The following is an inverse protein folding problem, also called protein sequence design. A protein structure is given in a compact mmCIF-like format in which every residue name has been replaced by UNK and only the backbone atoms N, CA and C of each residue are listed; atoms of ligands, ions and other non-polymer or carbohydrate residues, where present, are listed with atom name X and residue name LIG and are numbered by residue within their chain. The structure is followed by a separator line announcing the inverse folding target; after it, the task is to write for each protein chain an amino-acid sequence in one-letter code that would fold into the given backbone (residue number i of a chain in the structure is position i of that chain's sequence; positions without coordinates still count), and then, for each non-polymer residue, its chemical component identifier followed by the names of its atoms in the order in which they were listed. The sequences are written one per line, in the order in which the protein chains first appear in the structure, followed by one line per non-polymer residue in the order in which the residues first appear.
data_IF_500740001578
#
_entry.id   IF_500740001578
#
_cell.length_a   1.000
_cell.length_b   1.000
_cell.length_c   1.000
_cell.angle_alpha   90.00
_cell.angle_beta   90.00
_cell.angle_gamma   90.00
#
_symmetry.space_group_name_H-M   'P 1'
#
loop_
_entity.id
_entity.type
_entity.pdbx_description
1 polymer ?
#
# COMPACT_ATOMS: atom_id res chain seq x y z
N UNK A 1 -9.75 37.83 86.38
CA UNK A 1 -10.05 38.43 85.52
C UNK A 1 -10.43 38.24 84.05
N UNK A 2 -11.34 37.72 84.04
CA UNK A 2 -12.74 38.32 83.38
C UNK A 2 -12.86 37.77 81.80
N UNK A 3 -13.66 37.32 81.44
CA UNK A 3 -15.23 37.32 81.38
C UNK A 3 -15.97 36.65 80.61
N UNK A 4 -17.40 35.90 80.85
CA UNK A 4 -18.31 35.54 79.71
C UNK A 4 -18.43 34.47 78.76
N UNK A 5 -19.31 33.69 79.35
CA UNK A 5 -19.96 32.98 78.08
C UNK A 5 -22.09 33.40 77.91
N UNK A 6 -22.71 32.76 77.01
CA UNK A 6 -22.52 32.19 75.98
C UNK A 6 -24.04 32.57 75.06
N UNK A 7 -24.55 32.09 74.06
CA UNK A 7 -25.94 31.00 74.06
C UNK A 7 -26.09 30.19 72.96
N UNK A 8 -26.19 28.75 72.83
CA UNK A 8 -27.48 28.27 72.37
C UNK A 8 -27.71 28.23 70.80
N UNK A 9 -27.79 27.01 69.78
CA UNK A 9 -28.82 26.35 69.25
C UNK A 9 -29.35 26.10 68.18
N UNK A 10 -29.42 25.83 66.78
CA UNK A 10 -30.57 25.32 66.17
C UNK A 10 -30.40 24.18 65.29
N UNK A 11 -31.09 23.15 65.19
CA UNK A 11 -31.10 21.94 64.01
C UNK A 11 -31.53 21.73 62.90
N UNK A 12 -31.45 20.49 62.31
CA UNK A 12 -31.11 20.18 60.40
C UNK A 12 -33.01 20.38 59.76
N UNK A 13 -32.84 19.71 58.53
CA UNK A 13 -32.77 18.76 57.82
C UNK A 13 -31.79 18.25 56.38
N UNK A 14 -32.14 17.29 55.88
CA UNK A 14 -31.58 16.43 54.39
C UNK A 14 -32.37 16.91 53.18
N UNK A 15 -31.97 16.00 52.34
CA UNK A 15 -31.22 15.85 51.02
C UNK A 15 -31.37 16.12 49.87
N UNK A 16 -30.45 15.98 48.75
CA UNK A 16 -30.72 16.46 47.45
C UNK A 16 -29.71 15.40 46.50
N UNK A 17 -30.16 14.27 45.74
CA UNK A 17 -29.78 13.58 45.15
C UNK A 17 -29.70 14.18 43.45
N UNK A 18 -28.64 13.24 42.73
CA UNK A 18 -29.22 12.96 41.15
C UNK A 18 -27.59 13.92 40.52
N UNK A 19 -26.56 13.49 39.72
CA UNK A 19 -26.70 12.68 38.43
C UNK A 19 -25.64 12.07 38.12
N UNK A 20 -25.17 10.93 37.66
CA UNK A 20 -24.26 10.79 37.44
C UNK A 20 -24.05 10.72 35.92
N UNK A 21 -22.85 11.96 35.77
CA UNK A 21 -21.62 11.79 34.77
C UNK A 21 -21.73 10.85 33.68
N UNK A 22 -21.86 10.51 32.44
CA UNK A 22 -22.14 9.64 31.66
C UNK A 22 -20.38 9.37 31.10
N UNK A 23 -20.31 7.85 31.42
CA UNK A 23 -19.18 7.25 31.00
C UNK A 23 -18.92 7.33 29.48
N UNK A 24 -17.73 7.78 29.18
CA UNK A 24 -16.95 8.39 27.65
C UNK A 24 -16.63 7.17 27.58
N UNK A 25 -17.24 6.09 26.74
CA UNK A 25 -17.12 4.67 26.27
C UNK A 25 -15.35 5.07 25.26
N UNK A 26 -14.52 4.75 25.74
CA UNK A 26 -13.42 5.17 25.25
C UNK A 26 -13.24 4.04 24.29
N UNK A 27 -13.60 3.74 23.04
CA UNK A 27 -13.51 3.71 21.62
C UNK A 27 -11.84 2.92 21.52
N UNK A 28 -11.55 2.07 21.90
CA UNK A 28 -10.55 1.09 21.52
C UNK A 28 -10.06 1.14 19.97
N UNK A 29 -9.47 2.13 19.88
CA UNK A 29 -9.16 2.35 18.07
C UNK A 29 -7.54 1.30 18.64
N UNK A 30 -7.89 0.17 17.28
CA UNK A 30 -6.57 -1.05 17.08
C UNK A 30 -5.27 -0.19 17.36
N UNK A 31 -4.80 -0.46 17.75
CA UNK A 31 -3.24 -0.14 17.37
C UNK A 31 -2.63 0.00 15.96
N UNK A 32 -2.30 1.14 15.80
CA UNK A 32 -1.69 1.60 14.12
C UNK A 32 -0.52 0.16 14.45
N UNK A 33 -1.17 -0.57 13.04
CA UNK A 33 -0.14 -1.64 12.80
C UNK A 33 1.20 -0.52 12.54
N UNK A 34 2.21 -1.08 12.64
CA UNK A 34 3.09 0.08 12.16
C UNK A 34 3.01 0.66 10.40
N UNK A 35 2.91 1.66 10.51
CA UNK A 35 2.78 1.94 8.84
C UNK A 35 4.09 2.73 8.58
N UNK A 36 4.92 2.17 7.34
CA UNK A 36 6.53 2.15 7.36
C UNK A 36 6.11 3.56 7.31
N UNK A 37 7.36 4.16 7.41
CA UNK A 37 7.37 5.59 7.41
C UNK A 37 8.07 5.85 5.95
N UNK A 38 6.80 7.05 5.35
CA UNK A 38 7.28 7.61 4.17
C UNK A 38 8.68 7.67 3.79
N UNK A 39 9.51 7.60 3.45
CA UNK A 39 11.32 8.25 3.24
C UNK A 39 10.75 9.73 2.46
N UNK A 40 11.97 10.36 2.36
CA UNK A 40 11.68 11.77 1.75
C UNK A 40 11.79 11.05 0.30
N UNK A 41 11.27 12.58 -0.25
CA UNK A 41 11.05 12.58 -1.22
C UNK A 41 10.05 11.98 -2.10
N UNK A 42 9.18 11.27 -1.16
CA UNK A 42 8.05 10.37 -1.49
C UNK A 42 6.87 11.45 -1.06
N UNK A 43 5.60 10.47 -1.43
CA UNK A 43 3.88 10.81 -0.98
C UNK A 43 3.35 9.61 -1.01
N UNK A 44 2.67 9.51 0.18
CA UNK A 44 1.57 8.99 0.30
C UNK A 44 0.30 9.32 -0.72
N UNK A 45 -0.02 8.12 -1.49
CA UNK A 45 -1.15 8.22 -2.42
C UNK A 45 -1.73 7.42 -2.01
N UNK A 46 -3.44 8.11 -2.04
CA UNK A 46 -4.60 7.41 -1.59
C UNK A 46 -5.23 7.53 -2.80
N UNK A 47 -5.76 6.22 -3.53
CA UNK A 47 -6.23 6.32 -4.77
C UNK A 47 -8.21 5.95 -4.71
N UNK A 48 -8.63 6.26 -5.72
CA UNK A 48 -10.50 6.09 -5.47
C UNK A 48 -10.74 4.28 -5.79
N UNK A 49 -9.58 3.86 -6.28
CA UNK A 49 -9.96 2.41 -5.90
C UNK A 49 -9.63 1.82 -5.02
N UNK A 50 -9.23 2.39 -3.85
CA UNK A 50 -9.66 1.76 -2.29
C UNK A 50 -8.31 1.67 -1.62
N UNK A 51 -6.91 1.29 -2.19
CA UNK A 51 -5.51 1.34 -1.73
C UNK A 51 -4.66 2.69 -1.77
N UNK A 52 -3.88 2.46 -0.44
CA UNK A 52 -2.64 3.43 -0.04
C UNK A 52 -1.31 3.01 -0.84
N UNK A 53 -0.84 3.91 -1.61
CA UNK A 53 1.11 3.64 -1.59
C UNK A 53 1.66 4.48 -1.53
N UNK A 54 3.50 4.79 -1.16
CA UNK A 54 3.83 5.99 -1.28
C UNK A 54 4.49 5.58 -2.35
N UNK A 55 4.42 6.65 -2.96
CA UNK A 55 5.15 6.95 -4.64
C UNK A 55 6.74 8.37 -4.57
N UNK A 56 7.30 8.38 -4.99
CA UNK A 56 8.34 9.37 -5.64
C UNK A 56 7.25 10.90 -5.55
N UNK A 57 7.54 11.81 -5.44
CA UNK A 57 6.99 13.29 -5.63
C UNK A 57 6.94 13.70 -6.91
N UNK A 58 5.71 14.01 -7.14
CA UNK A 58 5.38 14.59 -8.91
C UNK A 58 4.06 13.22 -9.79
N UNK A 59 4.46 12.20 -9.32
CA UNK A 59 3.70 11.17 -10.06
C UNK A 59 2.52 11.70 -10.41
N UNK A 60 2.47 11.43 -11.57
CA UNK A 60 0.80 11.33 -12.27
C UNK A 60 0.17 10.54 -11.94
N UNK A 61 -1.69 10.01 -12.12
CA UNK A 61 -2.46 9.19 -12.42
C UNK A 61 -3.02 8.95 -13.46
N UNK A 62 -2.89 8.08 -14.12
CA UNK A 62 -3.39 7.42 -15.39
C UNK A 62 -4.28 6.42 -15.48
N UNK A 63 -6.04 6.37 -15.80
CA UNK A 63 -6.84 5.58 -15.42
C UNK A 63 -6.30 4.85 -16.84
N UNK A 64 -6.66 3.42 -16.93
CA UNK A 64 -6.18 2.71 -18.37
C UNK A 64 -7.11 1.17 -18.04
N UNK A 65 -8.34 1.10 -17.93
CA UNK A 65 -8.91 0.06 -17.34
C UNK A 65 -8.55 -1.37 -17.96
N UNK A 66 -8.46 -2.58 -17.41
CA UNK A 66 -8.61 -2.41 -16.05
C UNK A 66 -7.49 -2.12 -15.03
N UNK A 67 -6.72 -1.49 -15.36
CA UNK A 67 -5.45 -1.33 -14.62
C UNK A 67 -5.49 0.60 -14.31
N UNK A 68 -4.90 0.62 -12.98
CA UNK A 68 -4.26 2.30 -12.42
C UNK A 68 -2.45 2.32 -13.07
N UNK A 69 -2.47 3.35 -13.33
CA UNK A 69 -1.15 3.88 -13.64
C UNK A 69 -0.70 4.92 -12.54
N UNK A 70 0.54 5.03 -12.16
CA UNK A 70 1.30 6.80 -11.61
C UNK A 70 2.68 6.86 -12.73
N UNK A 71 2.50 7.62 -13.02
CA UNK A 71 3.80 8.11 -14.12
C UNK A 71 4.40 9.26 -13.77
N UNK A 72 5.89 8.66 -13.35
CA UNK A 72 6.99 10.36 -12.92
C UNK A 72 6.97 11.04 -13.80
N UNK A 73 7.19 12.44 -13.93
CA UNK A 73 6.73 13.71 -14.49
C UNK A 73 7.14 13.51 -15.51
N UNK A 74 9.07 12.92 -16.24
CA UNK A 74 9.07 12.73 -17.53
C UNK A 74 8.78 11.15 -17.80
N UNK A 75 7.88 10.78 -17.42
CA UNK A 75 7.26 8.95 -17.79
C UNK A 75 8.38 8.13 -18.01
N UNK A 76 9.78 8.43 -17.36
CA UNK A 76 10.31 7.44 -17.46
C UNK A 76 9.86 6.41 -16.56
N UNK A 77 9.40 6.45 -15.14
CA UNK A 77 9.29 5.12 -14.28
C UNK A 77 7.26 5.10 -14.53
N UNK A 78 7.12 4.10 -13.94
CA UNK A 78 5.41 3.82 -14.28
C UNK A 78 5.32 2.97 -12.98
N UNK A 79 4.47 3.05 -12.11
CA UNK A 79 3.99 1.83 -11.23
C UNK A 79 2.27 1.96 -11.42
N UNK A 80 1.92 0.60 -11.30
CA UNK A 80 0.78 0.22 -11.51
C UNK A 80 0.25 -0.55 -11.12
N UNK A 81 -0.99 -0.85 -10.28
CA UNK A 81 -1.80 -1.63 -10.07
C UNK A 81 -3.20 -2.60 -10.14
N UNK A 82 -3.04 -3.44 -10.28
CA UNK A 82 -4.63 -4.28 -10.68
C UNK A 82 -4.88 -5.29 -9.76
N UNK A 83 -6.62 -4.79 -9.56
CA UNK A 83 -7.09 -6.02 -8.43
C UNK A 83 -7.85 -6.64 -9.39
N UNK A 84 -7.60 -8.15 -9.27
CA UNK A 84 -8.40 -9.00 -9.64
C UNK A 84 -9.48 -10.26 -8.64
N UNK A 85 -10.25 -11.16 -9.55
CA UNK A 85 -10.47 -12.17 -9.00
C UNK A 85 -9.11 -13.02 -8.68
N UNK A 86 -8.99 -14.25 -7.81
CA UNK A 86 -8.08 -14.78 -7.74
C UNK A 86 -8.07 -16.30 -9.04
N UNK A 87 -6.91 -16.07 -9.67
CA UNK A 87 -6.95 -16.80 -10.52
C UNK A 87 -6.80 -18.67 -9.98
N UNK A 88 -6.47 -19.16 -10.76
CA UNK A 88 -6.23 -21.00 -10.64
C UNK A 88 -4.73 -21.05 -9.92
N UNK A 89 -5.00 -21.74 -8.72
CA UNK A 89 -3.40 -21.87 -7.78
C UNK A 89 -3.29 -21.16 -7.28
N UNK A 90 -2.04 -20.65 -6.50
CA UNK A 90 -1.37 -19.50 -5.93
C UNK A 90 -0.88 -18.75 -7.08
N UNK A 91 -0.54 -17.38 -6.05
CA UNK A 91 -0.06 -16.83 -6.64
C UNK A 91 1.10 -16.23 -7.75
N UNK A 92 1.82 -17.44 -7.37
CA UNK A 92 3.35 -18.25 -8.10
C UNK A 92 2.93 -19.00 -9.33
N UNK A 93 1.68 -19.59 -9.48
CA UNK A 93 1.15 -20.27 -10.66
C UNK A 93 0.56 -18.94 -11.48
N UNK A 94 0.04 -18.25 -11.39
CA UNK A 94 -0.88 -17.39 -12.00
C UNK A 94 0.87 -16.55 -12.82
N UNK A 95 1.74 -16.02 -12.03
CA UNK A 95 2.75 -15.61 -12.68
C UNK A 95 3.84 -16.60 -13.41
N UNK A 96 3.82 -17.86 -13.04
CA UNK A 96 4.39 -18.62 -13.47
C UNK A 96 3.53 -18.61 -15.14
N UNK A 97 2.14 -18.70 -15.08
CA UNK A 97 1.90 -18.75 -16.87
C UNK A 97 2.15 -17.63 -17.09
N UNK A 98 2.04 -16.44 -16.36
CA UNK A 98 2.27 -14.74 -17.30
C UNK A 98 3.87 -15.27 -17.93
N UNK A 99 4.86 -15.55 -17.21
CA UNK A 99 5.97 -15.71 -17.62
C UNK A 99 6.09 -16.48 -19.01
N UNK A 100 5.32 -17.46 -18.68
CA UNK A 100 5.37 -18.46 -20.19
C UNK A 100 4.82 -18.28 -21.20
N UNK A 101 3.46 -17.42 -20.59
CA UNK A 101 3.21 -16.22 -21.96
C UNK A 101 4.10 -15.36 -22.93
N UNK A 102 4.20 -14.71 -21.60
CA UNK A 102 5.75 -13.67 -22.09
C UNK A 102 6.75 -14.41 -22.62
N UNK A 103 7.76 -15.45 -22.54
CA UNK A 103 8.57 -16.36 -23.26
C UNK A 103 8.00 -16.97 -24.99
N UNK A 104 6.38 -16.71 -25.07
CA UNK A 104 6.03 -17.08 -26.52
C UNK A 104 5.69 -16.20 -27.41
N UNK A 105 6.28 -16.31 -28.73
CA UNK A 105 6.11 -16.08 -29.58
C UNK A 105 5.12 -14.25 -29.70
N UNK A 106 4.10 -14.37 -29.16
CA UNK A 106 3.05 -13.19 -29.12
C UNK A 106 2.66 -12.75 -27.72
N UNK A 107 4.20 -13.17 -27.31
CA UNK A 107 4.34 -12.60 -25.62
C UNK A 107 4.03 -11.12 -25.67
N UNK A 108 3.18 -10.42 -24.38
CA UNK A 108 2.55 -8.78 -24.51
C UNK A 108 3.74 -8.53 -24.33
N UNK A 109 5.02 -8.60 -23.88
CA UNK A 109 5.97 -7.69 -23.69
C UNK A 109 7.63 -8.11 -25.22
N UNK A 110 7.72 -7.14 -25.97
CA UNK A 110 8.58 -6.93 -26.92
C UNK A 110 9.57 -7.41 -26.36
N UNK A 111 10.71 -8.03 -27.03
CA UNK A 111 12.26 -7.91 -26.52
C UNK A 111 11.92 -8.78 -25.20
N UNK A 112 10.96 -9.41 -24.42
CA UNK A 112 11.22 -10.33 -22.95
C UNK A 112 12.00 -10.98 -23.08
N UNK A 113 13.02 -11.13 -21.72
CA UNK A 113 14.79 -11.14 -21.46
C UNK A 113 14.78 -11.11 -20.05
N UNK A 114 15.75 -11.57 -19.50
CA UNK A 114 16.00 -11.96 -17.87
C UNK A 114 14.78 -11.85 -16.81
N UNK A 115 13.51 -12.76 -17.34
CA UNK A 115 12.45 -13.07 -16.34
C UNK A 115 12.91 -14.29 -15.32
N UNK A 116 12.81 -13.74 -14.20
CA UNK A 116 13.14 -14.22 -13.11
C UNK A 116 11.58 -14.39 -11.89
N UNK A 117 11.35 -15.72 -11.55
CA UNK A 117 10.45 -15.57 -10.79
C UNK A 117 10.77 -16.45 -8.92
N UNK A 118 10.18 -15.47 -8.30
CA UNK A 118 10.93 -15.81 -7.15
C UNK A 118 9.43 -16.26 -6.20
N UNK A 119 9.37 -16.88 -5.34
CA UNK A 119 8.74 -16.72 -4.13
C UNK A 119 8.87 -15.85 -3.11
N UNK A 120 7.51 -15.22 -2.71
CA UNK A 120 8.16 -14.17 -1.41
C UNK A 120 6.73 -14.21 -0.56
N UNK A 121 7.20 -13.16 0.08
CA UNK A 121 5.32 -12.45 1.30
C UNK A 121 5.32 -11.33 0.98
N UNK A 122 3.55 -10.87 0.89
CA UNK A 122 2.77 -9.53 1.06
C UNK A 122 2.36 -9.51 1.85
N UNK A 123 2.15 -8.35 3.35
CA UNK A 123 1.27 -8.44 4.42
C UNK A 123 0.92 -9.69 4.96
N UNK A 124 2.21 -10.96 5.03
CA UNK A 124 1.60 -12.30 5.46
C UNK A 124 1.55 -13.50 4.28
N UNK A 125 0.83 -12.85 3.75
CA UNK A 125 0.47 -13.92 2.88
C UNK A 125 1.56 -14.43 1.82
N UNK A 126 1.33 -15.38 1.03
CA UNK A 126 2.30 -15.90 -0.47
C UNK A 126 1.74 -15.34 -1.38
N UNK A 127 3.40 -14.52 -1.89
CA UNK A 127 3.45 -14.06 -2.80
C UNK A 127 4.55 -14.36 -3.58
N UNK A 128 4.60 -13.57 -5.20
CA UNK A 128 5.11 -13.94 -6.10
C UNK A 128 5.68 -13.27 -6.98
N UNK A 129 6.92 -12.85 -7.14
CA UNK A 129 8.02 -11.28 -7.59
C UNK A 129 8.37 -12.07 -8.74
N UNK A 130 7.93 -11.32 -9.64
CA UNK A 130 8.25 -11.43 -10.87
C UNK A 130 8.98 -10.21 -11.62
N UNK A 131 10.66 -10.56 -11.80
CA UNK A 131 11.55 -9.59 -12.69
C UNK A 131 11.76 -9.93 -13.85
N UNK A 132 11.87 -9.09 -14.91
CA UNK A 132 11.88 -9.18 -16.34
C UNK A 132 12.41 -7.82 -16.98
N UNK A 133 13.05 -7.98 -18.33
CA UNK A 133 13.41 -6.76 -19.29
C UNK A 133 12.45 -6.79 -20.14
N UNK A 134 12.14 -5.80 -21.21
CA UNK A 134 11.55 -5.57 -22.38
C UNK A 134 11.91 -4.67 -22.64
N UNK A 135 11.82 -3.96 -24.47
CA UNK A 135 11.94 -3.42 -24.85
C UNK A 135 11.30 -2.15 -24.74
N UNK A 136 10.48 -1.64 -23.64
CA UNK A 136 10.16 -0.48 -23.56
C UNK A 136 8.16 -0.27 -24.22
N UNK A 137 8.08 0.82 -24.24
CA UNK A 137 7.04 1.51 -24.71
C UNK A 137 6.66 1.82 -26.71
N UNK A 138 7.53 1.01 -27.13
CA UNK A 138 7.66 1.62 -28.11
C UNK A 138 8.03 3.31 -28.60
N UNK A 139 8.63 3.87 -27.98
CA UNK A 139 8.37 5.67 -27.72
C UNK A 139 9.65 5.80 -27.66
N UNK A 140 11.21 4.98 -27.69
CA UNK A 140 12.13 5.50 -28.23
C UNK A 140 12.95 5.60 -27.01
N UNK A 141 12.34 5.29 -25.90
CA UNK A 141 12.80 5.51 -23.97
C UNK A 141 13.60 4.61 -23.69
N UNK A 142 13.35 3.25 -25.04
CA UNK A 142 14.65 2.11 -24.65
C UNK A 142 14.05 0.75 -23.66
N UNK A 143 15.08 -0.14 -23.67
CA UNK A 143 14.73 -1.03 -22.57
C UNK A 143 14.32 -0.57 -21.12
N UNK A 144 13.63 -1.65 -20.56
CA UNK A 144 12.87 -1.31 -19.14
C UNK A 144 13.29 -2.53 -17.95
N UNK A 145 13.56 -1.96 -17.21
CA UNK A 145 13.54 -3.71 -16.26
C UNK A 145 12.07 -3.09 -15.34
N UNK A 146 11.42 -4.36 -14.97
CA UNK A 146 9.67 -4.33 -14.25
C UNK A 146 10.64 -5.21 -13.10
N UNK A 147 9.66 -4.43 -11.66
CA UNK A 147 9.22 -5.63 -10.66
C UNK A 147 7.69 -6.02 -10.42
N UNK A 148 7.37 -6.87 -10.38
CA UNK A 148 5.49 -7.34 -10.61
C UNK A 148 5.53 -7.82 -9.17
N UNK A 149 4.32 -7.91 -8.49
CA UNK A 149 4.40 -8.50 -7.10
C UNK A 149 3.16 -8.86 -7.69
N UNK A 150 3.17 -10.17 -7.21
CA UNK A 150 1.50 -10.32 -7.22
C UNK A 150 1.31 -11.44 -5.90
N UNK A 151 -0.18 -11.48 -5.35
CA UNK A 151 -0.76 -11.91 -4.04
C UNK A 151 -2.21 -11.71 -3.74
N UNK A 152 -2.47 -12.78 -3.07
CA UNK A 152 -3.80 -13.03 -2.49
C UNK A 152 -4.02 -12.06 -1.60
N UNK A 153 -5.10 -11.90 -1.01
CA UNK A 153 -5.57 -11.12 -0.10
C UNK A 153 -7.19 -10.92 0.43
N UNK A 154 -7.63 -11.32 1.47
CA UNK A 154 -9.19 -11.08 1.57
C UNK A 154 -10.09 -11.35 0.51
N UNK A 155 -9.43 -12.58 -0.27
CA UNK A 155 -10.57 -13.14 -1.23
C UNK A 155 -10.21 -11.94 -2.66
N UNK A 156 -9.08 -10.98 -2.75
CA UNK A 156 -9.01 -10.89 -3.92
C UNK A 156 -7.35 -10.63 -4.03
N UNK A 157 -6.65 -10.88 -5.83
CA UNK A 157 -5.46 -11.11 -6.12
C UNK A 157 -5.41 -9.40 -6.35
N UNK A 158 -3.96 -9.00 -6.00
CA UNK A 158 -3.24 -7.89 -6.62
C UNK A 158 -2.18 -8.07 -7.03
N UNK A 159 -2.50 -6.99 -7.88
CA UNK A 159 -0.98 -6.99 -8.62
C UNK A 159 -0.26 -5.48 -8.46
N UNK A 160 0.87 -5.24 -7.92
CA UNK A 160 1.48 -3.80 -8.10
C UNK A 160 2.37 -4.13 -9.04
N UNK A 161 3.27 -3.13 -9.76
CA UNK A 161 4.27 -3.23 -10.33
C UNK A 161 5.23 -1.55 -10.49
N UNK A 162 6.82 -1.70 -10.35
CA UNK A 162 7.28 -0.69 -10.90
C UNK A 162 7.98 -0.96 -12.06
N UNK A 163 8.13 -0.26 -13.39
CA UNK A 163 8.73 -0.45 -14.55
C UNK A 163 9.52 0.93 -14.58
N UNK A 164 10.98 1.18 -14.91
CA UNK A 164 12.01 2.22 -15.42
C UNK A 164 12.71 1.34 -16.20
N UNK A 165 13.61 2.63 -16.69
CA UNK A 165 14.68 2.58 -17.55
C UNK A 165 15.50 1.40 -17.48
N UNK A 166 16.23 0.41 -18.05
CA UNK A 166 17.29 -0.17 -17.33
C UNK A 166 18.57 0.20 -16.57
N UNK A 167 18.71 1.07 -17.38
CA UNK A 167 19.99 1.68 -16.95
C UNK A 167 19.65 2.23 -15.65
N UNK A 168 18.95 2.54 -15.13
CA UNK A 168 17.99 2.92 -13.69
C UNK A 168 17.53 1.34 -13.49
N UNK A 169 18.24 0.70 -12.90
CA UNK A 169 17.29 -0.67 -12.29
C UNK A 169 17.59 -0.33 -10.66
N UNK A 170 18.44 0.42 -10.31
CA UNK A 170 18.83 0.36 -8.56
C UNK A 170 17.38 1.33 -8.29
N UNK A 171 17.27 2.35 -9.05
CA UNK A 171 16.36 3.40 -8.62
C UNK A 171 14.99 2.86 -8.86
N UNK A 172 14.66 1.70 -10.09
CA UNK A 172 13.36 1.33 -10.04
C UNK A 172 13.34 0.25 -8.72
N UNK A 173 14.44 -0.67 -8.79
CA UNK A 173 13.77 -1.41 -7.05
C UNK A 173 14.07 -0.35 -6.30
N UNK A 174 14.81 0.24 -5.61
CA UNK A 174 14.28 1.02 -4.44
C UNK A 174 12.94 1.54 -4.22
N UNK A 175 12.08 2.16 -5.29
CA UNK A 175 11.08 2.88 -5.80
C UNK A 175 10.06 1.59 -5.83
N UNK A 176 10.27 0.37 -6.26
CA UNK A 176 9.53 -0.52 -5.72
C UNK A 176 9.32 -1.68 -4.80
N UNK A 177 10.31 -0.79 -3.91
CA UNK A 177 10.46 -1.59 -2.18
C UNK A 177 9.57 -0.90 -1.63
N UNK A 178 9.89 0.49 -1.51
CA UNK A 178 9.23 1.78 -0.92
C UNK A 178 7.45 1.34 -0.79
N UNK A 179 7.20 1.53 -2.40
CA UNK A 179 5.84 0.83 -2.91
C UNK A 179 4.92 -0.58 -2.00
N UNK A 180 5.74 -1.49 -2.10
CA UNK A 180 5.77 -2.29 -1.62
C UNK A 180 5.40 -1.98 -0.21
N UNK A 181 6.34 -1.90 0.12
CA UNK A 181 5.99 -1.93 2.19
C UNK A 181 5.27 -0.69 2.39
N UNK A 182 4.53 0.09 1.89
CA UNK A 182 3.87 0.67 1.77
C UNK A 182 2.34 1.02 1.56
N UNK A 183 2.05 -0.55 0.68
CA UNK A 183 1.25 -0.49 -0.14
C UNK A 183 0.08 -1.27 0.87
N UNK A 184 -0.99 -0.70 1.14
CA UNK A 184 -1.98 -0.96 1.60
C UNK A 184 -3.70 -0.97 0.91
N UNK A 185 -4.11 -2.55 0.51
CA UNK A 185 -5.57 -2.55 0.20
C UNK A 185 -6.52 -1.97 0.14
#
# INVERSE_FOLDING_TARGET
SADSAPPRSTTPPAPTATTPAPATTASTTPPPTTAAAVPDGYATVTDKRGFSVALPDGWTRAETPPRVYYWSPDRAFRFGERVQPPGQGTAYDVMQSQDTAARGPNGPYRGFRDGVLTRTTQNGEDAALWEFTYDGFADGKGPRRTFDLCWTQDGRMYDIWLSGPLDLTEQTRSAFDTARATFTP
#
